data_IF_244848193155
#
_entry.id   IF_244848193155
#
_cell.length_a   1.000
_cell.length_b   1.000
_cell.length_c   1.000
_cell.angle_alpha   90.00
_cell.angle_beta   90.00
_cell.angle_gamma   90.00
#
_symmetry.space_group_name_H-M   'P 1'
#
loop_
_entity.id
_entity.type
_entity.pdbx_description
1 polymer ?
#
# COMPACT_ATOMS: atom_id res chain seq x y z
N UNK A 1 75.27 -25.17 -29.64
CA UNK A 1 74.44 -23.82 -30.20
C UNK A 1 73.07 -24.26 -30.45
N UNK A 2 72.39 -24.11 -29.85
CA UNK A 2 70.48 -24.14 -29.76
C UNK A 2 69.62 -23.01 -29.19
N UNK A 3 69.51 -22.53 -30.85
CA UNK A 3 68.97 -21.09 -30.67
C UNK A 3 67.35 -21.24 -30.47
N UNK A 4 66.47 -21.22 -28.94
CA UNK A 4 65.29 -21.13 -28.93
C UNK A 4 64.52 -19.95 -29.26
N UNK A 5 63.99 -19.79 -30.55
CA UNK A 5 62.80 -18.84 -30.86
C UNK A 5 61.65 -19.03 -30.18
N UNK A 6 61.37 -17.78 -29.02
CA UNK A 6 59.85 -17.48 -27.74
C UNK A 6 58.81 -17.17 -29.04
N UNK A 7 58.01 -17.70 -29.47
CA UNK A 7 56.32 -16.68 -30.04
C UNK A 7 56.20 -16.17 -28.98
N UNK A 8 55.78 -14.89 -28.77
CA UNK A 8 54.99 -14.01 -28.08
C UNK A 8 53.94 -13.85 -28.50
N UNK A 9 52.90 -14.84 -28.03
CA UNK A 9 51.32 -15.15 -28.25
C UNK A 9 51.15 -13.61 -27.64
N UNK A 10 50.53 -12.40 -28.52
CA UNK A 10 50.13 -11.41 -28.08
C UNK A 10 48.22 -12.16 -27.90
N UNK A 11 48.04 -12.07 -26.47
CA UNK A 11 46.65 -12.49 -26.46
C UNK A 11 46.41 -10.97 -26.50
N UNK A 12 44.85 -10.72 -27.22
CA UNK A 12 44.61 -9.59 -27.58
C UNK A 12 43.80 -9.17 -26.33
N UNK A 13 43.56 -8.99 -25.48
CA UNK A 13 42.55 -8.75 -24.63
C UNK A 13 41.71 -7.35 -25.00
N UNK A 14 40.60 -7.83 -25.67
CA UNK A 14 39.42 -6.73 -26.19
C UNK A 14 39.30 -6.13 -24.44
N UNK A 15 39.24 -4.71 -24.45
CA UNK A 15 38.85 -3.56 -23.76
C UNK A 15 37.87 -4.57 -23.49
N UNK A 16 37.10 -4.82 -21.80
CA UNK A 16 36.07 -5.08 -21.16
C UNK A 16 35.33 -3.78 -20.87
N UNK A 17 34.18 -3.35 -21.92
CA UNK A 17 33.54 -2.10 -21.92
C UNK A 17 33.01 -2.31 -20.56
N UNK A 18 33.29 -1.69 -19.92
CA UNK A 18 32.59 -1.26 -18.21
C UNK A 18 31.54 -0.92 -18.29
N UNK A 19 30.48 -1.62 -17.75
CA UNK A 19 28.76 -0.75 -17.96
C UNK A 19 28.95 0.75 -17.04
N UNK A 20 28.60 1.44 -17.74
CA UNK A 20 28.45 2.88 -17.23
C UNK A 20 27.25 3.06 -16.27
N UNK A 21 27.69 4.13 -15.10
CA UNK A 21 26.34 4.56 -14.64
C UNK A 21 25.19 5.13 -15.34
N UNK A 22 24.71 5.34 -16.33
CA UNK A 22 23.75 5.72 -16.74
C UNK A 22 22.84 4.51 -17.51
N UNK A 23 23.67 3.28 -17.54
CA UNK A 23 23.26 1.94 -17.70
C UNK A 23 22.89 1.40 -16.68
N UNK A 24 23.47 1.27 -15.16
CA UNK A 24 23.19 1.12 -14.18
C UNK A 24 21.88 1.92 -13.44
N UNK A 25 21.94 3.49 -13.60
CA UNK A 25 21.03 3.79 -13.01
C UNK A 25 19.52 3.22 -13.86
N UNK A 26 19.80 2.92 -15.58
CA UNK A 26 18.63 2.69 -15.97
C UNK A 26 17.94 0.89 -15.50
N UNK A 27 18.98 0.22 -15.43
CA UNK A 27 18.49 -0.72 -14.83
C UNK A 27 17.90 -0.50 -13.83
N UNK A 28 18.46 -0.17 -12.62
CA UNK A 28 17.76 0.35 -11.43
C UNK A 28 16.27 0.99 -11.25
N UNK A 29 16.18 1.86 -11.72
CA UNK A 29 14.86 2.62 -12.60
C UNK A 29 13.77 1.38 -13.10
N UNK A 30 14.21 0.82 -13.98
CA UNK A 30 13.33 -0.14 -14.71
C UNK A 30 12.90 -1.27 -13.93
N UNK A 31 14.02 -1.66 -12.57
CA UNK A 31 13.32 -2.92 -11.57
C UNK A 31 12.60 -1.92 -10.76
N UNK A 32 12.88 -0.69 -10.15
CA UNK A 32 12.19 -0.14 -9.59
C UNK A 32 10.69 -0.41 -9.81
N UNK A 33 10.43 0.36 -10.96
CA UNK A 33 8.93 0.28 -11.67
C UNK A 33 8.39 -1.15 -11.46
N UNK A 34 9.17 -2.13 -12.54
CA UNK A 34 8.68 -3.41 -12.30
C UNK A 34 8.04 -4.00 -11.00
N UNK A 35 9.06 -3.78 -9.99
CA UNK A 35 8.54 -4.40 -8.39
C UNK A 35 7.67 -3.55 -7.97
N UNK A 36 7.39 -1.89 -8.11
CA UNK A 36 5.99 -1.83 -8.04
C UNK A 36 4.56 -0.87 -8.38
N UNK A 37 4.84 -1.12 -10.03
CA UNK A 37 3.77 -1.25 -10.79
C UNK A 37 2.24 -1.98 -10.09
N UNK A 38 2.49 -3.17 -9.37
CA UNK A 38 1.38 -3.85 -9.12
C UNK A 38 0.42 -2.69 -7.83
N UNK A 39 1.20 -2.01 -7.28
CA UNK A 39 0.59 -0.65 -6.64
C UNK A 39 0.44 0.26 -6.86
N UNK A 40 0.76 0.26 -8.00
CA UNK A 40 -0.08 1.61 -8.67
C UNK A 40 -1.50 0.96 -9.43
N UNK A 41 -1.58 0.02 -9.81
CA UNK A 41 -2.73 -0.59 -9.87
C UNK A 41 -3.69 -0.15 -8.88
N UNK A 42 -3.60 -0.51 -7.26
CA UNK A 42 -4.10 -0.23 -5.54
C UNK A 42 -4.55 1.12 -5.83
N UNK A 43 -3.28 1.64 -6.19
CA UNK A 43 -3.70 3.57 -6.41
C UNK A 43 -4.78 3.87 -7.21
N UNK A 44 -5.69 3.02 -8.18
CA UNK A 44 -6.25 3.73 -9.01
C UNK A 44 -5.77 3.86 -10.59
N UNK A 45 -4.80 3.16 -10.52
CA UNK A 45 -3.80 3.32 -12.34
C UNK A 45 -4.49 2.25 -12.89
N UNK A 46 -4.54 2.21 -14.04
CA UNK A 46 -4.85 0.82 -14.81
C UNK A 46 -3.53 0.30 -15.35
N UNK A 47 -3.61 -0.91 -14.99
CA UNK A 47 -1.90 -1.95 -15.17
C UNK A 47 -1.97 -2.67 -15.88
N UNK A 48 -1.08 -3.23 -17.15
CA UNK A 48 -1.60 -4.35 -18.51
C UNK A 48 -1.50 -5.56 -16.94
N UNK A 49 -2.21 -6.66 -17.45
CA UNK A 49 -2.12 -8.01 -17.01
C UNK A 49 -0.80 -8.62 -16.77
N UNK A 50 0.27 -9.19 -18.37
CA UNK A 50 0.89 -9.28 -18.49
C UNK A 50 2.40 -7.98 -18.26
N UNK A 51 2.19 -7.14 -17.34
CA UNK A 51 3.46 -5.98 -17.49
C UNK A 51 4.81 -6.79 -17.19
N UNK A 52 5.01 -8.13 -16.40
CA UNK A 52 6.25 -8.45 -16.18
C UNK A 52 6.86 -8.41 -17.55
N UNK A 53 6.05 -9.85 -18.62
CA UNK A 53 6.58 -9.92 -20.04
C UNK A 53 6.47 -8.76 -21.31
N UNK A 54 6.14 -8.37 -20.85
CA UNK A 54 5.98 -7.10 -21.48
C UNK A 54 7.20 -6.23 -21.05
N UNK A 55 7.43 -5.72 -19.93
CA UNK A 55 8.32 -5.03 -19.28
C UNK A 55 9.91 -5.40 -19.41
N UNK A 56 9.92 -6.96 -19.54
CA UNK A 56 11.24 -7.96 -19.83
C UNK A 56 11.56 -7.63 -21.33
N UNK A 57 10.17 -7.57 -22.44
CA UNK A 57 10.58 -8.02 -23.63
C UNK A 57 10.96 -6.04 -24.30
N UNK A 58 10.36 -5.15 -23.54
CA UNK A 58 10.77 -4.11 -23.91
C UNK A 58 12.15 -3.57 -23.37
N UNK A 59 12.89 -3.97 -22.10
CA UNK A 59 13.99 -3.99 -21.76
C UNK A 59 15.02 -4.80 -22.22
N UNK A 60 14.86 -6.00 -23.05
CA UNK A 60 15.80 -6.35 -23.85
C UNK A 60 15.90 -5.56 -25.21
N UNK A 61 15.09 -5.25 -25.80
CA UNK A 61 14.96 -4.77 -27.15
C UNK A 61 15.87 -3.18 -26.15
N UNK A 62 15.80 -2.73 -25.25
CA UNK A 62 16.38 -1.59 -25.09
C UNK A 62 17.61 -1.62 -24.67
N UNK A 63 18.10 -3.01 -24.20
CA UNK A 63 19.52 -3.10 -23.37
C UNK A 63 20.90 -3.60 -24.58
N UNK A 64 20.17 -4.38 -25.58
CA UNK A 64 19.77 -4.74 -27.37
C UNK A 64 21.49 -3.93 -28.13
N UNK A 65 21.27 -2.45 -27.69
CA UNK A 65 21.94 -1.81 -28.10
C UNK A 65 23.22 -1.12 -26.84
N UNK A 66 23.44 -1.70 -25.86
CA UNK A 66 24.32 -1.62 -25.02
C UNK A 66 25.18 -2.50 -25.38
N UNK A 67 26.44 -2.11 -25.61
CA UNK A 67 27.56 -2.75 -26.22
C UNK A 67 28.13 -3.76 -24.28
N UNK A 68 27.38 -4.10 -24.10
CA UNK A 68 27.49 -5.01 -22.77
C UNK A 68 27.17 -6.07 -22.09
N UNK A 69 27.64 -7.26 -22.23
CA UNK A 69 26.97 -8.45 -22.36
C UNK A 69 25.70 -8.96 -21.81
N UNK A 70 24.91 -9.71 -22.66
CA UNK A 70 23.56 -9.84 -22.19
C UNK A 70 23.39 -10.38 -20.78
N UNK A 71 24.39 -11.47 -20.29
CA UNK A 71 24.00 -12.03 -18.90
C UNK A 71 24.77 -11.28 -17.67
N UNK A 72 25.75 -10.29 -18.31
CA UNK A 72 25.71 -9.41 -17.50
C UNK A 72 24.73 -8.08 -16.87
N UNK A 73 23.80 -7.84 -17.57
CA UNK A 73 22.42 -7.01 -17.80
C UNK A 73 22.06 -7.86 -16.87
N UNK A 74 21.48 -9.03 -17.83
CA UNK A 74 20.77 -9.81 -16.81
C UNK A 74 20.86 -10.30 -15.52
N UNK A 75 21.99 -10.57 -14.91
CA UNK A 75 22.50 -10.30 -13.54
C UNK A 75 22.59 -9.41 -12.93
N UNK A 76 22.70 -8.01 -13.60
CA UNK A 76 22.43 -6.79 -12.61
C UNK A 76 21.33 -6.51 -12.54
N UNK A 77 20.43 -6.92 -13.56
CA UNK A 77 18.38 -6.44 -13.58
C UNK A 77 18.07 -7.67 -11.89
N UNK A 78 18.72 -8.47 -12.02
CA UNK A 78 17.83 -9.82 -10.97
C UNK A 78 18.57 -9.27 -9.41
N UNK A 79 19.98 -8.46 -9.55
CA UNK A 79 20.35 -7.99 -8.32
C UNK A 79 19.68 -6.93 -7.67
N UNK A 80 19.17 -5.79 -8.68
CA UNK A 80 18.37 -4.80 -8.62
C UNK A 80 16.92 -4.81 -7.90
N UNK A 81 16.06 -5.76 -8.83
CA UNK A 81 15.08 -6.44 -8.56
C UNK A 81 14.89 -7.15 -6.80
N UNK A 82 15.81 -8.13 -6.51
CA UNK A 82 16.08 -8.52 -5.07
C UNK A 82 16.33 -7.31 -4.48
N UNK A 83 16.73 -6.20 -4.53
CA UNK A 83 17.02 -5.04 -3.68
C UNK A 83 16.19 -4.25 -3.43
N UNK A 84 15.37 -3.84 -5.09
CA UNK A 84 13.82 -3.51 -4.91
C UNK A 84 12.90 -3.92 -3.75
N UNK A 85 13.32 -5.36 -4.17
CA UNK A 85 11.92 -6.62 -3.40
C UNK A 85 12.09 -6.44 -1.94
N UNK A 86 13.59 -6.46 -1.38
CA UNK A 86 13.60 -6.72 -0.19
C UNK A 86 13.00 -5.13 0.64
N UNK A 87 13.17 -4.15 -0.21
CA UNK A 87 13.20 -2.86 0.44
C UNK A 87 11.67 -2.64 0.51
N UNK A 88 11.12 -2.69 -0.42
CA UNK A 88 9.29 -3.00 -0.72
C UNK A 88 8.58 -3.99 0.18
N UNK A 89 9.43 -4.79 0.54
CA UNK A 89 8.71 -5.91 1.57
C UNK A 89 8.83 -5.48 2.92
N UNK A 90 9.98 -4.89 3.06
CA UNK A 90 10.16 -3.79 4.27
C UNK A 90 9.19 -2.20 4.60
N UNK A 91 8.62 -2.05 3.86
CA UNK A 91 8.18 -0.63 3.51
C UNK A 91 6.55 -1.40 3.82
N UNK A 92 6.37 -2.38 3.09
CA UNK A 92 4.80 -3.05 3.36
C UNK A 92 4.82 -3.84 4.61
N UNK A 93 5.78 -4.27 5.80
CA UNK A 93 5.61 -4.53 6.67
C UNK A 93 5.88 -3.78 7.95
N UNK A 94 6.56 -2.70 7.42
CA UNK A 94 6.43 -1.24 8.42
C UNK A 94 5.12 -1.08 8.47
N UNK A 95 4.14 -0.80 7.18
CA UNK A 95 3.18 -0.02 7.02
C UNK A 95 2.00 -0.79 7.89
N UNK A 96 2.29 -2.55 7.59
CA UNK A 96 0.95 -3.46 8.43
C UNK A 96 1.49 -3.14 10.13
N UNK A 97 2.30 -3.07 10.51
CA UNK A 97 2.52 -3.06 12.32
C UNK A 97 1.90 -1.76 12.65
N UNK A 98 2.45 -0.69 11.62
CA UNK A 98 2.40 0.79 12.04
C UNK A 98 1.05 1.45 11.64
N UNK A 99 -0.26 0.83 11.37
CA UNK A 99 -1.48 1.01 11.27
C UNK A 99 -2.49 1.04 12.22
N UNK A 100 -1.58 1.76 13.23
CA UNK A 100 -2.47 1.53 14.77
C UNK A 100 -2.54 3.34 15.43
N UNK A 101 -1.67 4.40 15.07
CA UNK A 101 -2.25 5.30 15.43
C UNK A 101 -1.86 6.70 14.40
N UNK A 102 -2.92 7.74 14.83
CA UNK A 102 -2.45 8.97 13.25
C UNK A 102 -1.20 9.53 13.23
N UNK A 103 -0.49 9.46 14.52
CA UNK A 103 0.88 9.35 13.84
C UNK A 103 1.66 9.11 12.70
N UNK A 104 1.56 7.35 13.12
CA UNK A 104 1.94 6.17 11.95
C UNK A 104 1.28 6.18 10.71
N UNK A 105 -0.33 6.56 10.59
CA UNK A 105 -1.22 6.75 9.81
C UNK A 105 -0.63 7.95 8.70
N UNK A 106 0.04 8.80 9.50
CA UNK A 106 0.72 10.20 8.71
C UNK A 106 1.89 9.60 8.20
N UNK A 107 2.70 8.50 8.53
CA UNK A 107 4.13 8.18 7.89
C UNK A 107 3.50 7.00 6.82
N UNK A 108 2.37 6.08 7.11
CA UNK A 108 2.09 5.25 6.20
C UNK A 108 1.71 6.09 4.79
N UNK A 109 0.84 7.16 5.16
CA UNK A 109 0.46 8.20 4.15
C UNK A 109 1.43 8.60 3.21
N UNK A 110 2.70 9.05 4.11
CA UNK A 110 3.56 9.55 3.05
C UNK A 110 4.60 8.61 2.29
N UNK A 111 4.38 7.27 2.82
CA UNK A 111 4.90 6.49 1.80
C UNK A 111 4.22 6.38 0.99
N UNK A 112 2.80 6.14 1.11
CA UNK A 112 2.08 5.27 -0.16
C UNK A 112 2.29 6.97 -1.33
N UNK A 113 2.34 7.89 -1.01
CA UNK A 113 2.70 9.55 -1.57
C UNK A 113 3.50 8.85 -2.59
N UNK A 114 5.10 8.95 -2.01
CA UNK A 114 6.21 8.41 -2.79
C UNK A 114 5.72 7.40 -3.33
N UNK A 115 5.18 6.40 -3.03
CA UNK A 115 4.53 4.80 -4.05
C UNK A 115 3.93 5.58 -5.88
N UNK A 116 3.09 6.55 -5.05
CA UNK A 116 2.27 7.14 -6.17
C UNK A 116 2.99 8.58 -7.07
N UNK A 117 4.11 9.00 -6.97
CA UNK A 117 4.52 9.52 -7.33
C UNK A 117 5.48 8.83 -8.32
N UNK A 118 5.77 7.45 -7.50
CA UNK A 118 6.65 6.55 -8.22
C UNK A 118 5.63 5.86 -9.86
N UNK A 119 4.75 5.88 -9.33
CA UNK A 119 3.86 5.47 -10.41
C UNK A 119 3.63 6.36 -11.43
N UNK A 120 3.25 7.85 -11.19
CA UNK A 120 3.69 8.98 -12.23
C UNK A 120 4.85 8.99 -13.41
N UNK A 121 5.84 8.65 -12.69
CA UNK A 121 7.31 8.68 -13.46
C UNK A 121 7.40 8.02 -14.22
N UNK A 122 6.73 6.10 -13.81
CA UNK A 122 6.47 5.17 -14.10
C UNK A 122 5.48 5.46 -15.75
N UNK A 123 4.53 6.58 -15.59
CA UNK A 123 3.67 6.42 -17.03
C UNK A 123 4.54 7.61 -17.66
N UNK A 124 5.75 7.92 -17.42
CA UNK A 124 6.46 8.90 -18.59
C UNK A 124 7.86 8.30 -18.75
N UNK A 125 7.72 6.80 -18.58
CA UNK A 125 9.13 6.53 -19.05
C UNK A 125 8.61 5.43 -20.34
N UNK A 126 9.59 5.54 -21.28
CA UNK A 126 9.37 4.64 -22.27
C UNK A 126 8.64 3.53 -22.10
N UNK A 127 9.10 2.84 -21.40
CA UNK A 127 9.23 1.28 -21.44
C UNK A 127 7.09 1.36 -20.86
N UNK A 128 7.02 1.92 -19.62
CA UNK A 128 5.98 1.63 -18.66
C UNK A 128 4.87 2.43 -18.94
N UNK A 129 4.60 3.64 -19.81
CA UNK A 129 3.89 4.39 -20.17
C UNK A 129 2.69 4.06 -21.55
N UNK A 130 3.30 2.99 -22.12
CA UNK A 130 1.91 1.84 -22.70
C UNK A 130 1.47 0.99 -21.33
N UNK A 131 1.83 0.88 -20.37
CA UNK A 131 1.30 -0.65 -19.65
C UNK A 131 1.05 -0.32 -18.43
N UNK A 132 0.80 1.46 -18.12
CA UNK A 132 0.65 1.73 -17.08
C UNK A 132 0.06 3.12 -17.38
N UNK A 133 -1.40 3.20 -16.97
CA UNK A 133 -2.14 4.51 -17.60
C UNK A 133 -2.62 5.14 -16.07
N UNK A 134 -2.36 6.53 -15.57
CA UNK A 134 -3.38 7.25 -14.71
C UNK A 134 -4.72 7.42 -15.10
N UNK A 135 -5.48 7.74 -14.21
CA UNK A 135 -6.63 8.70 -14.81
C UNK A 135 -6.31 9.88 -15.10
N UNK A 136 -7.60 10.91 -15.95
CA UNK A 136 -7.49 12.03 -15.94
C UNK A 136 -7.73 12.25 -14.64
N UNK A 137 -6.91 13.32 -14.10
CA UNK A 137 -6.89 14.15 -12.85
C UNK A 137 -6.15 13.39 -11.70
N UNK A 138 -5.35 12.35 -11.88
CA UNK A 138 -4.53 11.71 -11.37
C UNK A 138 -3.77 12.30 -9.79
N UNK A 139 -4.25 12.31 -8.30
CA UNK A 139 -3.54 12.91 -7.82
C UNK A 139 -2.70 12.04 -6.77
N UNK A 140 -1.37 11.77 -6.37
CA UNK A 140 -0.85 10.56 -5.80
C UNK A 140 -0.95 10.70 -4.10
N UNK A 141 -1.63 12.67 -3.79
CA UNK A 141 -1.83 12.48 -2.57
C UNK A 141 -3.14 11.97 -2.30
N UNK A 142 -4.25 12.47 -2.83
CA UNK A 142 -5.66 11.75 -3.06
C UNK A 142 -5.78 10.32 -2.96
N UNK A 143 -4.94 9.99 -3.92
CA UNK A 143 -4.50 8.42 -4.05
C UNK A 143 -4.48 7.99 -2.97
N UNK A 144 -3.21 8.32 -2.44
CA UNK A 144 -2.68 7.70 -1.16
C UNK A 144 -2.95 7.60 -0.05
N UNK A 145 -3.67 8.92 0.16
CA UNK A 145 -4.76 9.09 1.02
C UNK A 145 -5.96 8.02 1.24
N UNK A 146 -6.44 7.89 -0.13
CA UNK A 146 -7.78 7.16 -0.13
C UNK A 146 -7.05 5.48 0.40
N UNK A 147 -6.14 5.27 -0.33
CA UNK A 147 -5.82 3.44 0.06
C UNK A 147 -5.52 3.42 1.40
N UNK A 148 -4.49 4.50 2.07
CA UNK A 148 -4.32 4.12 3.39
C UNK A 148 -5.54 3.91 4.16
N UNK A 149 -6.64 4.70 4.00
CA UNK A 149 -7.68 5.13 4.57
C UNK A 149 -8.63 3.13 3.96
N UNK A 150 -8.45 3.37 3.31
CA UNK A 150 -8.94 1.94 3.12
C UNK A 150 -8.22 0.69 4.19
N UNK A 151 -7.39 0.70 4.53
CA UNK A 151 -6.70 -0.28 5.17
C UNK A 151 -6.96 0.18 7.03
N UNK A 152 -7.81 1.19 7.14
CA UNK A 152 -7.51 1.80 8.19
C UNK A 152 -9.30 1.68 8.78
N UNK A 153 -10.23 1.65 8.01
CA UNK A 153 -11.64 1.73 8.29
C UNK A 153 -11.56 0.97 9.42
N UNK A 154 -11.10 -0.14 9.37
CA UNK A 154 -11.99 -0.79 9.90
C UNK A 154 -11.71 -0.93 11.66
N UNK A 155 -10.07 -0.21 11.77
CA UNK A 155 -9.66 0.09 12.94
C UNK A 155 -10.07 1.26 13.51
N UNK A 156 -10.82 2.02 12.72
CA UNK A 156 -11.34 3.13 13.29
C UNK A 156 -10.41 4.27 12.93
N UNK A 157 -9.55 4.36 12.25
CA UNK A 157 -8.25 5.15 12.33
C UNK A 157 -8.41 5.79 10.82
N UNK A 158 -9.03 5.62 9.74
CA UNK A 158 -8.73 5.97 8.55
C UNK A 158 -9.04 7.89 8.33
N UNK A 159 -8.56 8.79 7.80
CA UNK A 159 -8.35 9.87 8.31
C UNK A 159 -9.69 10.62 8.82
N UNK A 160 -10.67 10.57 7.65
CA UNK A 160 -11.82 10.77 7.84
C UNK A 160 -12.43 10.47 8.86
N UNK A 161 -12.29 9.65 9.88
CA UNK A 161 -13.00 9.08 11.26
C UNK A 161 -12.49 10.15 12.03
N UNK A 162 -13.11 11.07 12.28
CA UNK A 162 -13.32 11.90 13.18
C UNK A 162 -13.58 11.61 15.00
N UNK A 163 -12.69 12.05 15.87
CA UNK A 163 -13.32 11.74 17.25
C UNK A 163 -14.94 11.10 17.13
N UNK A 164 -15.30 12.23 17.08
CA UNK A 164 -16.99 11.64 16.95
C UNK A 164 -17.58 11.02 15.96
N UNK A 165 -17.09 10.52 15.12
CA UNK A 165 -17.12 9.58 14.08
C UNK A 165 -16.70 8.03 14.92
N UNK A 166 -15.70 8.27 15.44
CA UNK A 166 -15.12 7.29 16.26
C UNK A 166 -15.92 6.70 17.07
N UNK A 167 -16.09 7.74 18.04
CA UNK A 167 -16.66 7.45 19.75
C UNK A 167 -18.00 6.34 18.94
N UNK A 168 -19.20 7.45 17.98
CA UNK A 168 -20.37 6.43 17.28
C UNK A 168 -20.40 5.36 17.05
N UNK A 169 -18.79 5.11 16.15
CA UNK A 169 -18.36 3.44 15.51
C UNK A 169 -18.34 2.74 17.15
N UNK A 170 -17.39 3.23 18.30
CA UNK A 170 -17.12 2.36 19.20
C UNK A 170 -18.79 1.94 20.04
N UNK A 171 -19.90 2.66 19.95
CA UNK A 171 -21.03 2.57 20.26
C UNK A 171 -21.89 1.42 19.37
N UNK A 172 -22.12 1.67 18.51
CA UNK A 172 -22.14 0.63 17.22
C UNK A 172 -21.84 -0.75 17.35
N UNK A 173 -20.42 -1.18 17.58
CA UNK A 173 -19.53 -2.22 17.64
C UNK A 173 -20.17 -2.79 19.17
N UNK A 174 -20.25 -1.98 20.55
CA UNK A 174 -21.17 -2.42 21.80
C UNK A 174 -22.29 -2.64 21.51
N UNK A 175 -23.13 -2.16 20.81
CA UNK A 175 -24.42 -2.31 20.54
C UNK A 175 -25.02 -3.67 20.19
N UNK A 176 -23.92 -3.88 19.01
CA UNK A 176 -23.83 -5.37 18.25
C UNK A 176 -23.52 -6.54 18.98
N UNK A 177 -22.60 -6.38 20.08
CA UNK A 177 -21.72 -7.35 20.77
C UNK A 177 -22.71 -7.50 21.95
N UNK A 178 -23.27 -6.65 22.71
CA UNK A 178 -23.61 -6.35 23.59
C UNK A 178 -25.70 -7.35 23.68
N UNK A 179 -25.93 -7.41 22.22
CA UNK A 179 -26.95 -7.62 22.05
C UNK A 179 -27.85 -8.65 22.73
N UNK A 180 -26.89 -9.89 23.08
CA UNK A 180 -27.30 -10.72 23.10
C UNK A 180 -27.57 -10.73 24.94
N UNK A 181 -27.31 -9.65 25.68
CA UNK A 181 -27.43 -9.31 27.06
C UNK A 181 -27.98 -8.49 26.58
N UNK A 182 -28.42 -6.91 26.30
CA UNK A 182 -29.33 -6.36 26.75
C UNK A 182 -30.59 -6.00 25.69
N UNK A 183 -30.51 -7.04 24.88
CA UNK A 183 -31.83 -7.66 24.09
C UNK A 183 -32.04 -6.60 23.25
N UNK A 184 -32.56 -7.50 21.96
CA UNK A 184 -33.19 -6.56 20.41
C UNK A 184 -33.37 -5.20 20.31
N UNK A 185 -34.49 -4.87 21.37
CA UNK A 185 -34.76 -3.31 21.38
C UNK A 185 -34.20 -2.97 21.83
N UNK A 186 -33.37 -2.53 22.48
CA UNK A 186 -32.37 -2.09 23.57
C UNK A 186 -30.94 -1.94 22.58
N UNK A 187 -30.77 -2.70 21.76
CA UNK A 187 -29.52 -2.66 21.21
C UNK A 187 -29.79 -2.35 19.71
N UNK A 188 -30.93 -2.15 19.23
CA UNK A 188 -31.80 -1.28 17.93
C UNK A 188 -32.46 0.28 18.05
N UNK A 189 -32.46 0.37 19.52
CA UNK A 189 -32.47 1.60 20.19
C UNK A 189 -30.76 2.27 19.84
N UNK A 190 -30.23 1.68 20.51
CA UNK A 190 -28.44 2.44 20.27
C UNK A 190 -28.44 2.62 18.88
N UNK A 191 -28.57 1.39 17.73
CA UNK A 191 -28.08 1.37 16.43
C UNK A 191 -28.79 2.73 15.46
N UNK A 192 -30.44 2.71 16.42
CA UNK A 192 -31.03 3.99 15.51
C UNK A 192 -31.06 5.23 15.99
N UNK A 193 -30.09 5.30 17.10
CA UNK A 193 -29.47 6.76 17.77
C UNK A 193 -28.52 7.07 17.26
N UNK A 194 -27.69 6.57 17.32
CA UNK A 194 -25.76 6.32 16.66
C UNK A 194 -25.36 5.91 15.67
N UNK A 195 -26.21 5.46 15.00
CA UNK A 195 -26.11 4.73 13.64
C UNK A 195 -26.36 5.28 12.47
N UNK A 196 -27.11 6.74 12.43
CA UNK A 196 -27.18 7.44 11.68
C UNK A 196 -26.15 8.67 10.92
N UNK A 197 -26.12 8.93 9.24
CA UNK A 197 -25.47 9.74 9.00
C UNK A 197 -25.77 9.88 7.43
N UNK A 198 -26.16 11.38 7.22
CA UNK A 198 -26.17 11.79 5.86
C UNK A 198 -24.74 11.33 5.18
N UNK A 199 -23.88 11.79 5.63
CA UNK A 199 -22.39 11.12 4.57
C UNK A 199 -22.73 9.31 4.46
N UNK A 200 -22.38 9.15 3.67
CA UNK A 200 -22.72 7.56 3.27
C UNK A 200 -21.69 6.58 3.33
N UNK A 201 -20.53 7.49 3.93
CA UNK A 201 -18.90 6.37 4.29
C UNK A 201 -19.01 6.16 5.75
N UNK A 202 -19.38 7.30 6.26
CA UNK A 202 -19.50 7.02 7.45
C UNK A 202 -20.50 6.44 8.04
N UNK A 203 -21.90 6.36 7.35
CA UNK A 203 -23.00 5.56 7.56
C UNK A 203 -22.23 3.81 7.41
N UNK A 204 -22.20 3.85 6.32
CA UNK A 204 -21.50 2.36 6.25
C UNK A 204 -20.50 2.14 7.19
N UNK A 205 -19.70 2.75 7.80
CA UNK A 205 -18.63 2.47 8.79
C UNK A 205 -19.69 1.99 10.33
N UNK A 206 -20.38 2.75 10.54
CA UNK A 206 -21.09 2.69 11.95
C UNK A 206 -22.21 1.00 11.52
N UNK A 207 -22.54 0.93 10.27
CA UNK A 207 -23.24 -0.34 10.44
C UNK A 207 -22.67 -1.54 10.46
N UNK A 208 -21.17 -1.16 9.70
CA UNK A 208 -20.02 -2.49 9.44
C UNK A 208 -20.06 -2.94 10.63
N UNK A 209 -19.50 -1.50 11.38
CA UNK A 209 -19.06 -2.19 13.60
C UNK A 209 -20.20 -2.44 13.90
N UNK A 210 -21.46 -2.56 13.84
CA UNK A 210 -22.44 -2.88 14.70
C UNK A 210 -22.58 -4.23 14.06
N UNK A 211 -22.41 -4.64 12.86
CA UNK A 211 -22.40 -6.41 12.30
C UNK A 211 -21.44 -6.95 13.00
N UNK A 212 -19.89 -6.41 12.70
CA UNK A 212 -18.83 -7.27 13.58
C UNK A 212 -19.16 -7.55 14.91
N UNK A 213 -19.82 -6.39 15.51
CA UNK A 213 -20.26 -6.82 17.34
C UNK A 213 -21.27 -7.71 17.17
N UNK A 214 -22.79 -8.03 16.30
CA UNK A 214 -23.59 -8.85 16.30
C UNK A 214 -22.29 -10.41 16.07
N UNK A 215 -21.45 -10.46 15.13
CA UNK A 215 -20.92 -11.84 14.63
C UNK A 215 -19.86 -12.10 15.40
N UNK A 216 -19.52 -11.11 16.77
CA UNK A 216 -18.39 -11.59 17.48
C UNK A 216 -18.83 -13.06 18.61
N UNK A 217 -18.17 -13.84 18.83
CA UNK A 217 -18.30 -15.12 19.48
C UNK A 217 -17.62 -14.93 20.42
N UNK A 218 -16.22 -13.93 20.73
CA UNK A 218 -15.53 -14.40 21.15
C UNK A 218 -16.09 -13.18 22.86
N UNK A 219 -16.34 -11.79 22.23
CA UNK A 219 -16.40 -10.97 23.58
C UNK A 219 -18.04 -11.62 24.26
N UNK A 220 -17.50 -12.25 25.14
CA UNK A 220 -18.99 -12.75 26.51
C UNK A 220 -19.05 -12.24 27.80
N UNK A 221 -18.91 -10.54 27.46
CA UNK A 221 -19.70 -9.93 28.22
C UNK A 221 -20.97 -10.14 29.16
N UNK A 222 -20.64 -9.75 30.41
CA UNK A 222 -22.36 -9.77 31.29
C UNK A 222 -23.07 -8.49 31.37
N UNK A 223 -24.23 -8.23 31.10
CA UNK A 223 -24.92 -7.07 31.31
C UNK A 223 -24.53 -6.29 32.17
N UNK A 224 -24.17 -6.48 33.26
CA UNK A 224 -22.95 -4.81 33.65
C UNK A 224 -21.79 -4.72 33.09
N UNK A 225 -20.96 -5.43 32.36
CA UNK A 225 -20.11 -4.87 31.45
C UNK A 225 -20.54 -4.49 30.51
N UNK A 226 -21.70 -4.87 29.65
CA UNK A 226 -22.35 -3.85 28.60
C UNK A 226 -23.14 -2.69 29.16
N UNK A 227 -23.53 -2.38 30.18
CA UNK A 227 -24.42 -1.49 30.75
C UNK A 227 -23.10 -0.33 30.93
N UNK A 228 -21.75 -0.56 31.49
CA UNK A 228 -20.68 0.42 31.53
C UNK A 228 -19.81 0.82 30.41
N UNK A 229 -19.81 -0.23 29.55
CA UNK A 229 -19.41 -0.27 27.89
C UNK A 229 -20.16 1.06 27.17
N UNK A 230 -21.46 1.03 27.27
CA UNK A 230 -22.52 1.39 26.35
C UNK A 230 -22.43 3.08 27.29
N UNK A 231 -22.69 3.11 28.50
CA UNK A 231 -22.09 4.70 29.34
C UNK A 231 -21.04 5.32 29.07
N UNK A 232 -20.07 5.00 28.83
CA UNK A 232 -18.70 5.12 28.73
C UNK A 232 -18.77 5.84 27.21
N UNK A 233 -19.15 4.64 26.16
CA UNK A 233 -19.37 5.34 24.73
C UNK A 233 -20.24 6.40 25.12
N UNK A 234 -21.20 6.82 25.09
CA UNK A 234 -21.86 7.86 25.72
C UNK A 234 -21.30 9.39 26.07
N UNK A 235 -20.73 8.82 27.29
CA UNK A 235 -20.15 10.00 27.09
C UNK A 235 -18.55 10.72 26.77
N UNK A 236 -17.99 9.49 26.09
CA UNK A 236 -17.10 10.15 24.57
C UNK A 236 -17.92 10.54 23.55
N UNK A 237 -19.10 10.12 23.29
CA UNK A 237 -19.55 10.88 22.31
C UNK A 237 -20.23 12.39 22.40
N UNK A 238 -20.70 12.69 23.90
CA UNK A 238 -20.62 13.78 24.29
C UNK A 238 -19.65 14.41 24.18
N UNK A 239 -18.37 14.37 24.99
CA UNK A 239 -17.09 14.77 24.46
C UNK A 239 -17.01 15.63 23.16
N UNK A 240 -17.04 14.76 22.57
CA UNK A 240 -16.56 14.84 21.17
C UNK A 240 -17.56 15.60 20.35
N UNK A 241 -18.46 15.82 20.71
CA UNK A 241 -19.75 16.76 20.20
C UNK A 241 -19.02 18.34 20.55
N UNK A 242 -18.63 18.20 22.06
CA UNK A 242 -18.72 19.55 22.90
C UNK A 242 -17.33 20.42 22.55
N UNK A 243 -16.52 20.01 21.51
CA UNK A 243 -15.00 20.23 21.18
C UNK A 243 -15.01 20.89 19.80
#
# INVERSE_FOLDING_TARGET
>A
MVRFAAVASAASAAPAIAQTQAQQDRIDRVSRFAVTSPLCGRLGMTVVRDLGDQVETAFKAETSAWQVDPDTVERLKQASIDRVTKSFAIDLETASEQAKTEAELRKLRTMFVAYGRMCVEATNDPIFSRLITAPAGFDPQTAATAFADSMLEDGGLASWQTPAIRARGDMMLSAGTCRKRIGKDRSDALAAEFGRSEDARTREYYLKSFDIGLNDTEMNFTLAQCNRLIARNRIEIAKAVTK
#
